data_IF_885967087532
#
_entry.id   IF_885967087532
#
_cell.length_a   1.000
_cell.length_b   1.000
_cell.length_c   1.000
_cell.angle_alpha   90.00
_cell.angle_beta   90.00
_cell.angle_gamma   90.00
#
_symmetry.space_group_name_H-M   'P 1'
#
loop_
_entity.id
_entity.type
_entity.pdbx_description
1 polymer ?
#
# COMPACT_ATOMS: atom_id res chain seq x y z
N UNK A 1 15.96 0.25 -11.04
CA UNK A 1 15.43 -0.98 -10.88
C UNK A 1 15.25 -2.34 -12.47
N UNK A 2 15.82 -1.39 -13.28
CA UNK A 2 15.79 -2.56 -14.74
C UNK A 2 17.20 -3.40 -14.52
N UNK A 3 17.71 -3.48 -13.44
CA UNK A 3 18.96 -4.31 -12.89
C UNK A 3 18.42 -5.62 -12.63
N UNK A 4 17.34 -5.44 -11.90
CA UNK A 4 16.28 -6.81 -11.35
C UNK A 4 16.17 -7.96 -12.22
N UNK A 5 16.18 -8.75 -12.59
CA UNK A 5 15.63 -9.89 -13.68
C UNK A 5 14.06 -9.52 -13.58
N UNK A 6 13.37 -9.46 -14.53
CA UNK A 6 11.70 -9.41 -14.98
C UNK A 6 11.70 -7.88 -14.85
N UNK A 7 11.69 -6.81 -14.48
CA UNK A 7 12.06 -5.30 -14.19
C UNK A 7 12.38 -4.43 -15.34
N UNK A 8 12.93 -5.73 -16.89
CA UNK A 8 13.11 -4.99 -17.64
C UNK A 8 11.73 -3.90 -18.03
N UNK A 9 12.18 -2.55 -18.43
CA UNK A 9 11.41 -1.56 -19.40
C UNK A 9 9.75 -1.95 -18.44
N UNK A 10 10.00 -2.20 -16.68
CA UNK A 10 8.91 -2.10 -16.27
C UNK A 10 7.94 -0.55 -15.96
N UNK A 11 8.49 0.95 -15.96
CA UNK A 11 7.99 2.20 -16.19
C UNK A 11 6.92 1.60 -17.55
N UNK A 12 7.08 1.63 -18.40
CA UNK A 12 6.41 1.33 -19.69
C UNK A 12 5.49 0.10 -19.53
N UNK A 13 5.66 -0.71 -18.91
CA UNK A 13 4.76 -1.75 -18.43
C UNK A 13 3.48 -1.63 -17.57
N UNK A 14 3.79 -0.78 -16.64
CA UNK A 14 3.16 0.13 -15.89
C UNK A 14 2.07 0.65 -16.41
N UNK A 15 2.96 2.41 -17.28
CA UNK A 15 2.05 2.90 -17.94
C UNK A 15 1.18 2.15 -19.49
N UNK A 16 1.43 1.11 -19.76
CA UNK A 16 0.26 0.20 -20.41
C UNK A 16 -0.35 -0.37 -19.90
N UNK A 17 -0.07 -1.26 -19.01
CA UNK A 17 -1.34 -2.06 -17.98
C UNK A 17 -2.08 -0.87 -17.38
N UNK A 18 -1.97 0.36 -16.99
CA UNK A 18 -2.54 1.02 -16.22
C UNK A 18 -3.15 2.09 -16.64
N UNK A 19 -3.10 2.25 -18.42
CA UNK A 19 -4.04 2.87 -18.98
C UNK A 19 -5.16 2.28 -19.82
N UNK A 20 -4.82 0.55 -20.04
CA UNK A 20 -5.57 -0.20 -20.63
C UNK A 20 -6.90 -0.57 -19.65
N UNK A 21 -6.39 -0.17 -18.25
CA UNK A 21 -7.95 -0.71 -17.12
C UNK A 21 -8.08 0.25 -16.23
N UNK A 22 -7.40 1.28 -15.64
CA UNK A 22 -7.86 2.69 -15.09
C UNK A 22 -8.55 3.76 -15.86
N UNK A 23 -9.26 3.98 -15.38
CA UNK A 23 -10.29 5.47 -16.21
C UNK A 23 -10.25 6.38 -15.39
N UNK A 24 -10.74 7.55 -15.62
CA UNK A 24 -10.63 8.81 -14.49
C UNK A 24 -11.18 8.84 -13.62
N UNK A 25 -12.38 7.72 -13.42
CA UNK A 25 -12.91 7.47 -12.20
C UNK A 25 -12.52 6.49 -10.81
N UNK A 26 -11.86 6.20 -11.64
CA UNK A 26 -11.45 4.72 -10.42
C UNK A 26 -10.39 5.36 -9.47
N UNK A 27 -10.26 4.88 -8.54
CA UNK A 27 -9.50 5.11 -7.34
C UNK A 27 -8.13 3.51 -7.41
N UNK A 28 -6.11 3.93 -7.25
CA UNK A 28 -5.65 3.36 -7.57
C UNK A 28 -4.66 3.05 -6.56
N UNK A 29 -4.75 2.35 -5.27
CA UNK A 29 -4.01 2.22 -3.88
C UNK A 29 -2.20 2.07 -4.69
N UNK A 30 -1.30 2.07 -4.49
CA UNK A 30 0.10 1.96 -4.15
C UNK A 30 0.44 1.78 -2.99
N UNK A 31 0.82 0.43 -2.33
CA UNK A 31 1.17 -0.01 -0.83
C UNK A 31 2.91 0.03 -0.95
N UNK A 32 3.23 1.37 -1.04
CA UNK A 32 4.34 1.76 -0.67
C UNK A 32 5.46 1.66 -1.67
N UNK A 33 6.57 1.54 -1.51
CA UNK A 33 7.46 2.15 -2.09
C UNK A 33 7.89 2.75 -3.57
N UNK A 34 6.86 4.23 -3.46
CA UNK A 34 6.81 4.54 -4.89
C UNK A 34 7.98 5.46 -5.36
N UNK A 35 8.66 5.59 -4.60
CA UNK A 35 9.79 6.80 -5.17
C UNK A 35 11.02 6.40 -3.97
N UNK A 36 12.11 6.08 -4.70
CA UNK A 36 13.54 6.34 -3.81
C UNK A 36 14.00 7.68 -4.09
N UNK A 37 13.25 8.44 -3.86
CA UNK A 37 13.92 10.45 -4.25
C UNK A 37 13.93 10.20 -2.64
N UNK A 38 15.26 10.86 -1.97
CA UNK A 38 15.35 11.16 -0.66
C UNK A 38 15.06 12.37 -0.16
N UNK A 39 14.09 12.83 -0.96
CA UNK A 39 12.82 13.96 -0.53
C UNK A 39 11.94 14.56 -1.46
N UNK A 40 10.93 15.28 -1.07
CA UNK A 40 10.05 15.73 -1.88
C UNK A 40 10.37 15.98 -3.27
N UNK A 41 11.12 17.11 -3.25
CA UNK A 41 11.90 17.22 -4.57
C UNK A 41 12.26 16.11 -5.25
N UNK A 42 12.98 15.30 -4.85
CA UNK A 42 13.80 14.55 -5.08
C UNK A 42 12.70 12.92 -5.59
N UNK A 43 11.62 13.11 -5.07
CA UNK A 43 10.75 12.13 -5.96
C UNK A 43 9.87 12.82 -6.74
N UNK A 44 9.96 13.97 -7.34
CA UNK A 44 9.27 14.71 -7.93
C UNK A 44 8.67 14.70 -9.63
N UNK A 45 9.58 14.07 -9.96
CA UNK A 45 9.62 13.00 -11.15
C UNK A 45 8.58 11.82 -11.11
N UNK A 46 9.05 11.06 -10.15
CA UNK A 46 7.91 9.71 -9.97
C UNK A 46 6.37 10.68 -9.42
N UNK A 47 5.91 11.47 -9.08
CA UNK A 47 4.97 11.94 -8.32
C UNK A 47 4.36 12.63 -10.18
N UNK A 48 5.08 13.21 -10.94
CA UNK A 48 4.31 13.51 -12.40
C UNK A 48 4.12 12.90 -12.87
N UNK A 49 4.72 11.31 -13.13
CA UNK A 49 4.55 10.57 -13.73
C UNK A 49 3.50 10.14 -13.32
N UNK A 50 2.45 9.59 -12.05
CA UNK A 50 1.80 9.21 -11.74
C UNK A 50 0.88 9.87 -11.63
N UNK A 51 0.38 11.29 -11.47
CA UNK A 51 -0.11 12.40 -11.89
C UNK A 51 -0.60 12.08 -13.73
N UNK A 52 0.05 12.17 -14.84
CA UNK A 52 0.18 11.76 -15.70
C UNK A 52 -0.62 10.78 -15.57
N UNK A 53 -1.11 9.81 -14.81
CA UNK A 53 -1.61 8.15 -15.49
C UNK A 53 -3.33 8.58 -14.73
N UNK A 54 -4.19 7.91 -15.37
CA UNK A 54 -5.31 8.04 -15.17
C UNK A 54 -5.92 7.80 -13.57
N UNK A 55 -7.23 8.24 -13.24
CA UNK A 55 -7.82 7.69 -11.79
C UNK A 55 -6.92 8.36 -10.38
N UNK A 56 -7.53 8.63 -9.43
CA UNK A 56 -7.20 8.64 -8.25
C UNK A 56 -5.88 7.86 -7.48
N UNK A 57 -5.12 7.76 -7.29
CA UNK A 57 -3.55 8.01 -6.72
C UNK A 57 -3.47 7.54 -4.83
N UNK A 58 -3.59 7.20 -4.22
CA UNK A 58 -3.60 6.96 -2.73
C UNK A 58 -2.39 5.82 -2.64
N UNK A 59 -1.28 6.67 -2.03
CA UNK A 59 0.00 6.25 -1.82
C UNK A 59 -0.08 5.97 -0.45
N UNK A 60 0.52 4.90 0.17
CA UNK A 60 1.18 4.70 1.22
C UNK A 60 2.51 4.69 1.43
N UNK A 61 3.27 4.34 2.71
CA UNK A 61 4.66 4.60 2.97
C UNK A 61 5.17 3.19 3.31
N UNK A 62 6.05 3.03 2.19
CA UNK A 62 7.00 1.99 2.37
C UNK A 62 8.26 1.81 2.61
N UNK A 63 9.48 1.18 2.75
CA UNK A 63 10.45 0.97 3.37
C UNK A 63 11.65 1.99 3.08
N UNK A 64 11.13 2.27 1.20
CA UNK A 64 12.19 3.10 0.40
C UNK A 64 11.81 4.29 0.24
N UNK A 65 10.55 4.96 0.53
CA UNK A 65 9.93 6.26 0.72
C UNK A 65 10.60 7.36 1.26
N UNK A 66 11.84 7.64 1.44
CA UNK A 66 12.54 8.44 1.82
C UNK A 66 11.83 9.08 1.88
N UNK A 67 11.50 10.34 0.79
CA UNK A 67 10.85 11.42 0.95
C UNK A 67 9.76 11.60 1.75
N UNK A 68 9.24 10.27 2.39
CA UNK A 68 7.84 10.68 3.29
C UNK A 68 8.55 11.53 4.32
N UNK A 69 7.35 12.27 4.58
CA UNK A 69 6.80 13.51 5.49
C UNK A 69 5.87 13.33 6.92
N UNK A 70 4.80 14.81 6.76
CA UNK A 70 4.30 14.72 7.82
C UNK A 70 3.15 15.21 6.36
N UNK A 71 1.93 14.82 6.77
CA UNK A 71 0.41 14.81 6.32
C UNK A 71 0.78 16.28 5.38
N UNK A 72 0.87 17.06 6.28
CA UNK A 72 0.66 18.71 5.99
C UNK A 72 1.98 18.84 5.11
N UNK A 73 3.07 18.68 5.58
CA UNK A 73 4.21 18.92 4.19
C UNK A 73 3.97 18.58 2.65
N UNK A 74 3.45 17.15 2.81
CA UNK A 74 3.43 16.46 1.65
C UNK A 74 2.01 16.82 0.61
N UNK A 75 0.81 17.11 1.14
CA UNK A 75 0.09 18.15 0.93
C UNK A 75 0.42 19.26 0.35
N UNK A 76 0.94 20.40 0.95
CA UNK A 76 1.42 21.49 0.59
C UNK A 76 2.38 21.47 -0.49
N UNK A 77 3.08 20.49 -0.92
CA UNK A 77 4.27 19.84 -2.16
C UNK A 77 3.13 19.79 -3.11
N UNK A 78 2.23 18.57 -2.70
CA UNK A 78 1.52 18.50 -4.03
C UNK A 78 1.01 18.98 -4.79
N UNK A 79 0.37 20.02 -3.88
CA UNK A 79 -0.50 21.88 -4.26
C UNK A 79 0.50 22.45 -5.04
N UNK A 80 1.67 22.74 -4.47
CA UNK A 80 2.54 23.43 -5.06
C UNK A 80 2.82 23.06 -6.25
N UNK A 81 2.38 22.03 -6.72
CA UNK A 81 3.14 21.06 -8.17
C UNK A 81 2.18 20.43 -8.87
N UNK A 82 1.43 20.90 -8.59
CA UNK A 82 0.09 20.38 -9.31
C UNK A 82 -0.43 19.15 -9.66
N UNK A 83 -0.07 18.55 -8.10
CA UNK A 83 0.38 16.87 -8.30
C UNK A 83 -1.56 16.47 -7.19
N UNK A 84 -2.64 16.46 -8.20
CA UNK A 84 -4.33 16.70 -8.00
C UNK A 84 -4.58 15.17 -7.72
N UNK A 85 -4.24 14.60 -8.44
CA UNK A 85 -4.53 13.45 -8.08
C UNK A 85 -3.93 12.05 -7.03
N UNK A 86 -3.26 12.51 -5.86
CA UNK A 86 -2.36 11.97 -5.44
C UNK A 86 -2.59 12.69 -3.84
N UNK A 87 -2.59 11.25 -3.29
CA UNK A 87 -3.09 11.78 -1.59
C UNK A 87 -2.48 10.35 -1.01
N UNK A 88 -2.24 10.82 -0.19
CA UNK A 88 -1.12 9.76 0.97
C UNK A 88 -2.25 9.35 2.28
N UNK A 89 -2.01 7.96 1.97
CA UNK A 89 -2.75 7.12 3.21
C UNK A 89 -2.01 7.64 4.86
N UNK A 90 -2.24 7.89 5.64
CA UNK A 90 -1.30 7.80 6.79
C UNK A 90 -2.28 8.30 8.24
N UNK A 91 -2.65 7.39 8.84
CA UNK A 91 -3.49 7.81 10.09
C UNK A 91 -4.82 7.96 10.06
N UNK A 92 -5.30 8.15 8.51
CA UNK A 92 -6.68 8.02 7.85
C UNK A 92 -7.52 7.10 6.96
N UNK A 93 -8.64 7.20 6.85
CA UNK A 93 -9.22 6.54 5.30
C UNK A 93 -9.64 7.66 4.36
N UNK A 94 -9.63 6.96 3.52
CA UNK A 94 -10.06 7.31 1.86
C UNK A 94 -11.25 6.42 1.34
N UNK A 95 -12.04 6.64 1.20
CA UNK A 95 -13.55 6.76 0.40
C UNK A 95 -13.44 6.49 -0.99
N UNK A 96 -13.47 4.85 -1.09
CA UNK A 96 -13.76 4.73 -2.66
C UNK A 96 -14.66 3.78 -3.36
N UNK A 97 -15.77 3.67 -4.52
CA UNK A 97 -16.13 2.45 -4.48
C UNK A 97 -17.51 1.86 -3.55
N UNK A 98 -17.10 2.63 -2.32
CA UNK A 98 -18.10 2.16 -1.37
C UNK A 98 -17.62 1.05 -0.35
N UNK A 99 -16.08 1.30 -0.29
CA UNK A 99 -15.06 0.44 0.23
C UNK A 99 -14.51 2.17 1.58
N UNK A 100 -14.10 1.84 2.53
CA UNK A 100 -13.28 2.74 3.38
C UNK A 100 -11.54 1.67 3.59
N UNK A 101 -10.82 2.21 2.24
CA UNK A 101 -9.53 2.25 2.53
C UNK A 101 -8.62 2.87 3.33
N UNK A 102 -8.11 1.70 4.27
CA UNK A 102 -7.22 2.13 5.35
C UNK A 102 -5.80 1.45 5.18
N UNK A 103 -5.13 1.75 6.12
CA UNK A 103 -3.82 1.09 7.01
C UNK A 103 -2.97 1.67 7.26
N UNK A 104 -1.57 1.10 6.92
CA UNK A 104 -0.63 1.68 7.52
C UNK A 104 0.88 1.09 6.69
N UNK A 105 2.39 1.47 7.43
CA UNK A 105 3.18 0.49 6.51
C UNK A 105 3.07 -0.97 7.06
N UNK A 106 2.49 -1.05 8.56
CA UNK A 106 3.27 -2.46 9.16
C UNK A 106 4.28 -2.82 9.26
N UNK A 107 5.17 -3.64 9.97
CA UNK A 107 6.28 -4.32 10.19
C UNK A 107 6.71 -5.94 10.31
N UNK A 108 6.66 -6.24 9.33
CA UNK A 108 7.62 -7.39 9.76
C UNK A 108 9.09 -7.36 10.31
N UNK A 109 9.59 -8.64 11.23
CA UNK A 109 10.69 -8.49 11.48
C UNK A 109 11.25 -9.33 10.81
N UNK A 110 12.63 -9.18 10.13
CA UNK A 110 13.06 -10.19 9.39
C UNK A 110 14.30 -11.29 10.45
N UNK A 111 14.37 -12.39 9.55
CA UNK A 111 15.05 -13.32 10.54
C UNK A 111 16.75 -12.79 10.85
N UNK A 112 17.00 -13.15 11.85
CA UNK A 112 18.47 -12.12 12.78
C UNK A 112 18.44 -10.43 13.10
N UNK A 113 16.65 -10.00 13.01
CA UNK A 113 16.72 -8.68 12.95
C UNK A 113 16.55 -8.63 14.45
N UNK A 114 16.28 -7.84 15.77
CA UNK A 114 16.51 -7.66 17.30
C UNK A 114 14.98 -7.21 16.82
N UNK A 115 14.33 -8.14 17.74
CA UNK A 115 12.84 -7.51 18.11
C UNK A 115 12.68 -5.89 18.58
N UNK A 116 12.53 -5.02 18.04
CA UNK A 116 11.55 -3.83 18.69
C UNK A 116 10.34 -3.57 18.95
N UNK A 117 9.79 -3.55 20.22
CA UNK A 117 8.74 -3.56 20.46
C UNK A 117 8.46 -2.17 20.16
N UNK A 118 8.38 -1.04 20.31
CA UNK A 118 8.66 0.50 20.22
C UNK A 118 8.16 0.56 18.93
N UNK A 119 8.87 -0.19 17.88
CA UNK A 119 8.58 -0.19 16.31
C UNK A 119 7.24 -0.66 16.07
N UNK A 120 7.05 -1.94 15.96
CA UNK A 120 5.65 -3.09 15.80
C UNK A 120 4.81 -2.29 16.66
N UNK A 121 5.11 -1.46 18.17
CA UNK A 121 3.29 -0.64 18.77
C UNK A 121 3.72 0.27 18.07
N UNK A 122 3.73 1.07 17.52
CA UNK A 122 3.87 2.32 16.56
C UNK A 122 3.22 2.12 15.57
N UNK A 123 3.46 0.99 14.91
CA UNK A 123 2.70 0.68 13.54
C UNK A 123 1.51 -0.23 13.80
N UNK A 124 0.95 -1.05 14.84
CA UNK A 124 -0.62 -0.87 15.53
C UNK A 124 -0.72 -0.04 15.89
N UNK A 125 -0.48 1.13 16.64
CA UNK A 125 -1.19 2.16 16.88
C UNK A 125 -1.47 3.02 15.48
N UNK A 126 -0.44 3.33 14.62
CA UNK A 126 -1.32 4.04 13.27
C UNK A 126 -1.89 3.21 12.55
N UNK A 127 -1.93 2.00 12.38
CA UNK A 127 -2.78 1.20 11.45
C UNK A 127 -4.40 1.21 12.61
N UNK A 128 -4.18 1.15 13.68
CA UNK A 128 -5.66 1.51 14.72
C UNK A 128 -6.55 3.03 13.85
N UNK A 129 -5.64 3.90 14.17
CA UNK A 129 -6.15 5.11 14.04
C UNK A 129 -7.05 5.14 12.49
N UNK A 130 -6.14 3.98 11.23
CA UNK A 130 -6.57 4.61 10.05
C UNK A 130 -7.57 3.47 10.09
N UNK A 131 -7.87 2.64 10.67
CA UNK A 131 -9.31 1.79 10.81
C UNK A 131 -10.14 2.33 11.67
N UNK A 132 -10.12 3.23 12.66
CA UNK A 132 -10.84 3.74 13.25
C UNK A 132 -11.66 4.81 12.28
N UNK A 133 -10.62 5.62 11.55
CA UNK A 133 -11.67 6.69 10.51
C UNK A 133 -12.46 5.54 9.61
N UNK A 134 -11.92 4.51 9.06
CA UNK A 134 -12.45 3.58 8.20
C UNK A 134 -13.95 3.84 8.98
N UNK A 135 -14.07 3.07 10.18
CA UNK A 135 -16.07 2.70 10.86
C UNK A 135 -16.87 3.91 11.01
N UNK A 136 -15.63 5.14 10.91
CA UNK A 136 -16.52 6.22 10.91
C UNK A 136 -17.24 6.40 9.66
N UNK A 137 -17.18 5.71 8.75
CA UNK A 137 -17.82 5.85 7.51
C UNK A 137 -18.47 5.59 7.09
N UNK A 138 -18.55 4.11 8.01
CA UNK A 138 -19.93 3.05 7.89
C UNK A 138 -19.45 1.89 6.78
N UNK A 139 -18.57 2.46 5.62
CA UNK A 139 -18.30 0.97 4.90
C UNK A 139 -17.31 0.12 5.47
N UNK A 140 -17.08 -0.63 4.46
CA UNK A 140 -15.80 -1.40 4.85
C UNK A 140 -14.87 -1.02 4.52
N UNK A 141 -14.20 -1.51 5.92
CA UNK A 141 -12.54 -1.82 6.15
C UNK A 141 -11.62 -2.16 5.02
N UNK A 142 -11.16 -2.01 3.83
CA UNK A 142 -10.28 -2.83 3.14
C UNK A 142 -8.51 -2.43 3.41
N UNK A 143 -7.98 -3.23 4.21
CA UNK A 143 -6.57 -2.80 4.57
C UNK A 143 -5.65 -2.85 3.37
N UNK A 144 -4.65 -2.18 3.58
CA UNK A 144 -3.37 -2.21 2.40
C UNK A 144 -2.04 -1.63 3.90
N UNK A 145 -1.17 -2.63 3.15
CA UNK A 145 0.15 -2.67 4.53
C UNK A 145 1.39 -2.65 3.30
N UNK A 146 2.49 -2.14 3.86
CA UNK A 146 3.28 -2.18 3.06
C UNK A 146 4.01 -3.68 3.08
N UNK A 147 4.38 -3.53 3.96
CA UNK A 147 4.88 -5.30 4.88
C UNK A 147 3.83 -6.21 4.69
N UNK A 148 4.12 -7.27 4.93
CA UNK A 148 3.20 -8.56 4.70
C UNK A 148 3.10 -8.67 6.75
N UNK A 149 1.45 -9.23 6.82
CA UNK A 149 1.84 -9.21 8.48
C UNK A 149 2.09 -10.75 8.62
N UNK A 150 2.03 -11.57 7.72
CA UNK A 150 2.74 -13.25 7.47
C UNK A 150 3.26 -13.36 6.46
N UNK A 151 4.59 -13.80 6.91
CA UNK A 151 5.13 -14.25 5.02
C UNK A 151 6.04 -15.67 5.80
N UNK A 152 6.06 -16.81 5.07
CA UNK A 152 6.57 -17.68 5.06
C UNK A 152 5.88 -18.55 6.67
N UNK A 153 6.94 -18.93 7.55
CA UNK A 153 7.02 -18.36 9.13
C UNK A 153 6.52 -17.48 9.63
N UNK A 154 7.69 -16.21 9.17
CA UNK A 154 7.56 -15.16 10.31
C UNK A 154 5.50 -14.68 10.15
N UNK A 155 5.15 -14.21 11.61
CA UNK A 155 4.43 -14.00 11.40
C UNK A 155 4.32 -12.68 12.80
N UNK A 156 3.49 -11.16 12.53
CA UNK A 156 3.59 -10.62 13.52
C UNK A 156 1.80 -10.13 14.17
N UNK A 157 2.38 -10.92 15.29
CA UNK A 157 0.89 -11.35 16.06
C UNK A 157 0.00 -10.08 16.27
N UNK A 158 0.75 -8.81 16.76
CA UNK A 158 0.48 -7.71 16.88
C UNK A 158 -0.75 -7.19 16.17
N UNK A 159 0.00 -7.02 14.45
CA UNK A 159 -0.89 -6.58 13.23
C UNK A 159 -2.15 -7.54 13.12
N UNK A 160 -2.03 -8.61 13.26
CA UNK A 160 -2.76 -9.98 13.11
C UNK A 160 -4.24 -9.50 14.12
N UNK A 161 -3.94 -9.15 15.70
CA UNK A 161 -4.64 -8.71 16.66
C UNK A 161 -5.49 -7.49 16.45
N UNK A 162 -4.70 -6.54 15.57
CA UNK A 162 -5.49 -5.00 15.15
C UNK A 162 -6.40 -5.74 14.33
N UNK A 163 -6.32 -6.59 13.12
CA UNK A 163 -6.79 -6.62 12.05
C UNK A 163 -8.01 -7.26 12.22
N UNK A 164 -8.42 -8.40 13.32
CA UNK A 164 -9.12 -9.32 13.63
C UNK A 164 -10.11 -8.72 15.08
N UNK A 165 -9.06 -7.69 15.84
CA UNK A 165 -10.07 -7.11 16.64
C UNK A 165 -11.20 -5.72 16.04
N UNK A 166 -10.56 -5.09 14.67
CA UNK A 166 -11.41 -4.86 13.64
C UNK A 166 -12.44 -5.07 12.97
N UNK A 167 -12.30 -6.60 12.65
CA UNK A 167 -12.78 -7.24 11.75
C UNK A 167 -12.58 -7.21 10.25
N UNK A 168 -11.14 -6.72 9.88
CA UNK A 168 -11.06 -6.97 9.06
C UNK A 168 -11.19 -7.73 8.04
N UNK A 169 -11.69 -7.97 6.82
CA UNK A 169 -11.85 -8.99 6.34
C UNK A 169 -10.64 -9.84 4.86
N UNK A 170 -10.25 -8.09 4.57
CA UNK A 170 -9.16 -8.29 3.59
C UNK A 170 -8.30 -7.42 3.68
N UNK A 171 -7.31 -7.83 3.51
CA UNK A 171 -5.67 -6.94 3.84
C UNK A 171 -4.65 -7.18 1.94
N UNK A 172 -4.45 -6.43 2.03
CA UNK A 172 -3.20 -6.45 0.28
C UNK A 172 -2.40 -5.83 0.94
N UNK A 173 -1.78 -6.68 0.14
CA UNK A 173 0.11 -6.08 0.79
C UNK A 173 1.46 -5.94 0.00
N UNK A 174 2.32 -5.14 -0.24
CA UNK A 174 3.83 -5.11 -1.24
C UNK A 174 5.02 -6.02 -0.31
N UNK A 175 5.92 -5.05 -0.59
CA UNK A 175 7.54 -5.35 -0.16
C UNK A 175 7.99 -6.62 -0.71
N UNK A 176 6.86 -7.62 -0.90
CA UNK A 176 8.10 -8.93 -1.49
C UNK A 176 7.80 -8.96 -2.55
N UNK A 177 9.44 -9.39 -3.31
CA UNK A 177 9.61 -8.96 -4.79
C UNK A 177 10.30 -10.66 -4.53
N UNK A 178 10.57 -11.04 -6.20
CA UNK A 178 10.97 -11.93 -6.41
C UNK A 178 10.82 -13.45 -6.45
N UNK A 179 11.94 -13.97 -5.85
CA UNK A 179 12.14 -15.65 -5.33
C UNK A 179 11.26 -15.57 -3.70
N UNK A 180 10.86 -14.22 -3.58
CA UNK A 180 10.43 -14.03 -2.24
C UNK A 180 8.83 -14.38 -2.02
N UNK A 181 8.16 -13.97 -3.33
CA UNK A 181 6.98 -14.03 -3.34
C UNK A 181 6.65 -15.60 -3.20
N UNK A 182 7.12 -16.86 -3.59
CA UNK A 182 6.60 -17.94 -2.96
C UNK A 182 6.38 -18.31 -1.28
N UNK A 183 6.88 -17.51 -0.90
CA UNK A 183 6.49 -17.81 1.14
C UNK A 183 5.56 -16.41 0.84
N UNK A 184 5.07 -15.65 0.55
CA UNK A 184 3.81 -15.00 0.49
C UNK A 184 2.38 -15.46 0.77
N UNK A 185 1.51 -14.91 1.54
CA UNK A 185 0.69 -15.41 1.77
C UNK A 185 -0.44 -14.96 0.66
N UNK A 186 -1.14 -15.35 -0.34
CA UNK A 186 -1.77 -14.93 -1.20
C UNK A 186 -3.27 -16.09 -0.91
N UNK A 187 -4.41 -15.69 0.16
CA UNK A 187 -5.35 -16.23 0.39
C UNK A 187 -5.83 -16.09 1.31
N UNK A 188 -6.40 -16.91 2.18
CA UNK A 188 -6.71 -17.09 3.63
C UNK A 188 -6.35 -17.30 4.44
N UNK A 189 -5.91 -17.02 5.88
CA UNK A 189 -4.97 -17.10 6.90
C UNK A 189 -6.29 -16.32 8.00
N UNK A 190 -5.96 -17.24 8.80
CA UNK A 190 -6.83 -17.11 10.05
C UNK A 190 -8.14 -16.05 9.44
N UNK A 191 -8.78 -16.08 9.32
CA UNK A 191 -10.20 -15.53 8.73
C UNK A 191 -9.95 -14.16 7.75
N UNK A 192 -8.95 -13.94 7.67
CA UNK A 192 -8.44 -12.71 6.65
C UNK A 192 -7.94 -13.24 5.57
N UNK A 193 -8.62 -13.00 4.34
CA UNK A 193 -7.73 -12.51 2.86
C UNK A 193 -7.28 -11.82 2.96
N UNK A 194 -5.75 -12.32 2.47
CA UNK A 194 -4.77 -11.55 2.02
C UNK A 194 -4.45 -11.69 0.50
N UNK A 195 -3.98 -11.13 -0.15
CA UNK A 195 -3.18 -10.98 -1.11
C UNK A 195 -2.08 -9.89 -1.40
N UNK A 196 -1.05 -10.53 -1.97
CA UNK A 196 0.46 -10.07 -1.99
C UNK A 196 0.01 -9.16 -3.89
N UNK A 197 0.61 -7.54 -3.58
CA UNK A 197 0.25 -6.72 -5.07
C UNK A 197 1.21 -5.93 -5.10
N UNK A 198 2.79 -7.02 -4.57
CA UNK A 198 4.33 -6.31 -5.57
C UNK A 198 4.05 -6.37 -7.11
N UNK A 199 4.99 -5.37 -7.74
CA UNK A 199 4.87 -4.84 -8.60
C UNK A 199 5.30 -5.95 -9.67
N UNK A 200 6.01 -7.08 -9.32
CA UNK A 200 7.21 -8.01 -10.59
C UNK A 200 6.10 -9.29 -10.14
N UNK A 201 5.01 -9.31 -9.17
CA UNK A 201 4.31 -10.52 -8.66
C UNK A 201 3.14 -10.62 -9.86
N UNK A 202 2.51 -9.19 -10.00
CA UNK A 202 1.43 -8.42 -10.49
C UNK A 202 1.70 -8.63 -11.97
N UNK A 203 3.03 -8.41 -12.45
CA UNK A 203 3.81 -8.85 -14.02
C UNK A 203 3.13 -6.86 -14.18
N UNK A 204 3.19 -6.02 -13.21
CA UNK A 204 3.20 -4.63 -13.64
C UNK A 204 1.69 -4.48 -13.88
N UNK A 205 1.18 -5.70 -13.53
CA UNK A 205 -0.94 -4.92 -14.31
C UNK A 205 -1.31 -4.73 -13.01
N UNK A 206 -2.49 -4.01 -13.19
CA UNK A 206 -3.23 -3.57 -11.85
C UNK A 206 -4.35 -4.57 -11.75
N UNK A 207 -4.91 -4.78 -10.30
CA UNK A 207 -5.63 -6.08 -9.84
C UNK A 207 -6.58 -5.05 -9.60
N UNK A 208 -8.32 -5.86 -9.24
CA UNK A 208 -9.50 -4.85 -8.99
C UNK A 208 -9.21 -5.28 -7.47
N UNK A 209 -9.84 -4.60 -6.34
CA UNK A 209 -9.89 -4.70 -5.12
C UNK A 209 -11.52 -5.38 -5.20
N UNK A 210 -11.12 -6.42 -4.44
CA UNK A 210 -12.54 -7.67 -4.14
C UNK A 210 -13.39 -6.31 -3.47
N UNK A 211 -14.65 -6.08 -3.88
CA UNK A 211 -15.40 -5.46 -3.26
C UNK A 211 -16.33 -6.22 -2.62
N UNK A 212 -17.21 -6.13 -1.37
CA UNK A 212 -17.60 -7.58 -0.91
C UNK A 212 -19.32 -7.48 -1.34
N UNK A 213 -19.66 -6.30 -2.57
CA UNK A 213 -20.98 -6.66 -3.42
C UNK A 213 -20.48 -7.74 -4.33
N UNK A 214 -21.28 -9.32 -4.30
CA UNK A 214 -21.44 -10.24 -5.24
C UNK A 214 -22.36 -9.07 -5.95
N UNK A 215 -21.50 -9.42 -7.82
CA UNK A 215 -22.08 -8.51 -8.66
C UNK A 215 -23.74 -9.76 -9.27
#
# INVERSE_FOLDING_TARGET
MDVFPGWENYVARIERAWRAKVGEGDTVVLPGDTSWGMSLEGALADFRFLEALPGRKILLKGNHDYWWSTRSKVHAFFSEHGLNTLEILHNNCVTADGIAVCGSRGWLFETGEAFDGKIINRECIRLELSIAEAEKTGLEPVVFLHYPPVYGESVSPQILEVLKKHGVRRCYYGHIHAEGCRWAVDGSYDGIRFRLVSGDYLKFDPVLVETGREA
#
